data_IF_862441707225
#
_entry.id   IF_862441707225
#
_cell.length_a   1.000
_cell.length_b   1.000
_cell.length_c   1.000
_cell.angle_alpha   90.00
_cell.angle_beta   90.00
_cell.angle_gamma   90.00
#
_symmetry.space_group_name_H-M   'P 1'
#
loop_
_entity.id
_entity.type
_entity.pdbx_description
1 polymer ?
#
# COMPACT_ATOMS: atom_id res chain seq x y z
N UNK A 1 -13.72 -10.11 43.63
CA UNK A 1 -13.23 -11.70 42.86
C UNK A 1 -13.82 -11.73 41.12
N UNK A 2 -14.27 -10.84 40.85
CA UNK A 2 -15.10 -11.37 39.64
C UNK A 2 -14.09 -10.93 38.08
N UNK A 3 -12.90 -10.38 38.16
CA UNK A 3 -12.51 -10.05 37.05
C UNK A 3 -11.42 -11.07 36.86
N UNK A 4 -10.13 -11.51 37.79
CA UNK A 4 -9.61 -12.32 37.58
C UNK A 4 -9.98 -14.16 36.60
N UNK A 5 -10.69 -14.54 37.13
CA UNK A 5 -11.92 -15.75 36.27
C UNK A 5 -12.14 -15.25 34.78
N UNK A 6 -12.59 -14.22 34.55
CA UNK A 6 -12.68 -13.66 32.74
C UNK A 6 -11.37 -13.22 32.38
N UNK A 7 -10.52 -12.95 32.75
CA UNK A 7 -9.52 -12.41 32.45
C UNK A 7 -8.26 -13.87 31.84
N UNK A 8 -8.33 -14.92 32.87
CA UNK A 8 -7.72 -16.19 32.79
C UNK A 8 -8.96 -16.54 31.40
N UNK A 9 -9.97 -16.44 31.54
CA UNK A 9 -10.55 -17.24 30.48
C UNK A 9 -10.36 -16.48 29.19
N UNK A 10 -10.62 -15.56 28.76
CA UNK A 10 -9.90 -14.72 27.78
C UNK A 10 -8.72 -15.07 27.06
N UNK A 11 -7.58 -15.45 28.33
CA UNK A 11 -6.24 -15.92 27.93
C UNK A 11 -6.05 -16.86 27.00
N UNK A 12 -6.81 -17.79 27.99
CA UNK A 12 -6.55 -19.16 27.70
C UNK A 12 -7.31 -19.47 26.50
N UNK A 13 -8.50 -18.69 26.09
CA UNK A 13 -8.84 -18.82 24.67
C UNK A 13 -8.01 -18.11 23.28
N UNK A 14 -7.14 -16.90 23.60
CA UNK A 14 -6.29 -16.53 22.70
C UNK A 14 -5.30 -17.66 23.05
N UNK A 15 -4.85 -18.30 24.00
CA UNK A 15 -3.57 -18.59 23.92
C UNK A 15 -4.27 -20.15 22.73
N UNK A 16 -5.28 -20.62 22.65
CA UNK A 16 -5.78 -21.59 22.54
C UNK A 16 -5.84 -21.19 20.97
N UNK A 17 -6.68 -19.80 20.27
CA UNK A 17 -7.16 -19.14 19.15
C UNK A 17 -5.37 -18.91 18.47
N UNK A 18 -3.88 -18.66 19.48
CA UNK A 18 -2.80 -18.46 18.62
C UNK A 18 -1.91 -19.31 18.30
N UNK A 19 -2.44 -20.99 18.39
CA UNK A 19 -1.39 -22.08 18.06
C UNK A 19 -2.04 -22.49 16.54
N UNK A 20 -3.50 -21.71 15.84
CA UNK A 20 -4.00 -22.23 14.67
C UNK A 20 -3.25 -21.25 13.52
N UNK A 21 -2.90 -22.50 12.75
CA UNK A 21 -2.66 -21.38 11.24
C UNK A 21 -3.19 -20.81 10.60
N UNK A 22 -4.46 -21.25 10.77
CA UNK A 22 -5.93 -20.19 10.33
C UNK A 22 -5.84 -18.94 11.10
N UNK A 23 -5.27 -18.00 12.09
CA UNK A 23 -5.79 -17.45 12.27
C UNK A 23 -4.50 -16.44 12.25
N UNK A 24 -3.36 -16.55 11.93
CA UNK A 24 -2.37 -16.19 11.19
C UNK A 24 -2.45 -15.66 9.61
N UNK A 25 -3.39 -16.34 8.92
CA UNK A 25 -4.02 -15.66 8.20
C UNK A 25 -5.64 -14.85 8.74
N UNK A 26 -5.35 -13.73 8.92
CA UNK A 26 -5.75 -13.01 7.81
C UNK A 26 -5.75 -13.38 6.53
N UNK A 27 -6.30 -14.31 5.66
CA UNK A 27 -6.35 -15.18 4.37
C UNK A 27 -5.79 -13.51 3.35
N UNK A 28 -4.37 -13.81 2.77
CA UNK A 28 -3.56 -12.49 2.24
C UNK A 28 -4.22 -11.79 0.93
N UNK A 29 -5.80 -12.49 0.69
CA UNK A 29 -6.88 -11.95 -0.29
C UNK A 29 -7.69 -10.45 0.83
N UNK A 30 -7.75 -11.21 2.38
CA UNK A 30 -8.07 -10.40 2.95
C UNK A 30 -7.46 -8.97 3.48
N UNK A 31 -6.10 -9.44 3.71
CA UNK A 31 -5.06 -8.25 4.10
C UNK A 31 -4.80 -7.34 2.68
N UNK A 32 -4.97 -7.89 1.84
CA UNK A 32 -4.65 -7.25 -0.07
C UNK A 32 -6.29 -6.24 0.15
N UNK A 33 -7.10 -6.59 0.46
CA UNK A 33 -8.84 -5.66 0.09
C UNK A 33 -8.62 -4.58 1.41
N UNK A 34 -8.20 -5.11 2.52
CA UNK A 34 -8.09 -3.66 3.82
C UNK A 34 -6.79 -2.49 3.02
N UNK A 35 -5.59 -3.25 2.89
CA UNK A 35 -5.01 -2.26 2.62
C UNK A 35 -4.84 -1.39 1.00
N UNK A 36 -5.70 -2.13 0.34
CA UNK A 36 -5.71 -2.00 -0.89
C UNK A 36 -6.72 -0.87 -0.45
N UNK A 37 -7.66 -0.32 0.45
CA UNK A 37 -8.68 0.61 0.42
C UNK A 37 -8.18 1.33 1.74
N UNK A 38 -7.65 1.45 2.77
CA UNK A 38 -6.58 2.11 3.27
C UNK A 38 -5.40 3.04 2.28
N UNK A 39 -4.79 2.38 1.18
CA UNK A 39 -4.29 3.10 -0.22
C UNK A 39 -5.31 3.93 -0.65
N UNK A 40 -6.77 3.74 -1.03
CA UNK A 40 -7.26 4.09 -1.63
C UNK A 40 -7.87 5.83 -0.82
N UNK A 41 -7.98 5.43 0.49
CA UNK A 41 -8.48 7.03 0.85
C UNK A 41 -7.23 7.39 1.41
N UNK A 42 -5.87 7.37 1.77
CA UNK A 42 -4.71 7.96 1.91
C UNK A 42 -4.14 8.72 0.29
N UNK A 43 -4.42 7.53 -0.80
CA UNK A 43 -3.85 8.62 -2.29
C UNK A 43 -5.35 9.85 -2.57
N UNK A 44 -6.24 9.93 -1.49
CA UNK A 44 -6.93 10.92 -1.97
C UNK A 44 -6.38 12.18 -1.47
N UNK A 45 -6.23 11.85 0.25
CA UNK A 45 -5.33 13.36 0.96
C UNK A 45 -4.21 13.93 0.58
N UNK A 46 -3.24 12.65 -0.57
CA UNK A 46 -1.87 12.60 -0.78
C UNK A 46 -2.04 13.69 -2.30
N UNK A 47 -3.48 13.26 -3.06
CA UNK A 47 -3.48 14.02 -4.07
C UNK A 47 -3.57 15.32 -3.93
N UNK A 48 -4.80 15.46 -2.37
CA UNK A 48 -5.00 17.02 -1.66
C UNK A 48 -3.97 17.75 -1.09
N UNK A 49 -2.81 16.85 -0.76
CA UNK A 49 -1.41 17.72 -0.39
C UNK A 49 -0.51 18.08 -1.77
N UNK A 50 -0.94 17.33 -2.63
CA UNK A 50 -0.22 17.86 -3.86
C UNK A 50 -0.83 18.93 -4.53
N UNK A 51 -1.93 18.34 -4.36
CA UNK A 51 -3.07 20.13 -5.13
C UNK A 51 -2.27 21.32 -4.81
N UNK A 52 -1.90 21.58 -3.26
CA UNK A 52 -2.19 22.37 -2.24
C UNK A 52 -0.28 22.63 -2.78
N UNK A 53 0.04 21.77 -3.02
CA UNK A 53 1.73 22.14 -3.34
C UNK A 53 1.69 22.57 -4.72
N UNK A 54 1.00 23.00 -5.51
CA UNK A 54 0.98 23.63 -7.27
C UNK A 54 1.07 22.09 -8.19
N UNK A 55 0.84 20.64 -7.68
CA UNK A 55 0.56 19.62 -8.87
C UNK A 55 -1.13 20.29 -9.43
N UNK A 56 -1.45 20.41 -10.24
CA UNK A 56 -2.37 21.08 -10.77
C UNK A 56 -3.25 20.03 -11.44
N UNK A 57 -2.20 19.80 -13.52
CA UNK A 57 -3.16 19.31 -14.39
C UNK A 57 -2.70 17.69 -14.40
N UNK A 58 -3.86 16.82 -14.58
CA UNK A 58 -3.33 15.51 -14.92
C UNK A 58 -1.91 15.04 -15.10
N UNK A 59 -1.69 15.48 -16.47
CA UNK A 59 0.49 15.39 -16.54
C UNK A 59 1.20 15.75 -15.37
N UNK A 60 0.64 16.75 -14.48
CA UNK A 60 1.60 17.12 -13.48
C UNK A 60 1.41 15.91 -12.07
N UNK A 61 0.00 15.18 -12.14
CA UNK A 61 -0.88 14.42 -11.58
C UNK A 61 0.50 12.35 -12.30
N UNK A 62 0.39 12.60 -13.35
CA UNK A 62 1.16 11.41 -13.79
C UNK A 62 2.72 11.63 -13.46
N UNK A 63 3.71 12.82 -13.96
CA UNK A 63 4.48 12.84 -13.30
C UNK A 63 4.93 12.85 -12.03
N UNK A 64 3.96 12.94 -10.74
CA UNK A 64 3.93 13.13 -9.49
C UNK A 64 3.93 11.70 -8.55
N UNK A 65 2.95 11.11 -9.54
CA UNK A 65 2.98 9.83 -9.03
C UNK A 65 3.97 8.72 -10.04
N UNK A 66 4.66 9.09 -10.89
CA UNK A 66 5.90 8.32 -11.17
C UNK A 66 7.22 8.50 -10.60
N UNK A 67 7.08 9.88 -9.94
CA UNK A 67 8.45 10.17 -9.01
C UNK A 67 8.06 9.09 -7.80
N UNK A 68 6.96 8.71 -7.36
CA UNK A 68 6.70 8.29 -5.99
C UNK A 68 7.25 6.65 -6.53
N UNK A 69 6.63 6.04 -7.74
CA UNK A 69 7.41 4.73 -8.48
C UNK A 69 8.80 4.88 -8.31
N UNK A 70 9.45 5.61 -8.49
CA UNK A 70 10.70 5.73 -9.29
C UNK A 70 11.72 5.60 -8.00
N UNK A 71 11.18 6.11 -6.77
CA UNK A 71 11.71 6.20 -5.25
C UNK A 71 11.64 4.33 -4.73
N UNK A 72 10.51 4.20 -5.05
CA UNK A 72 10.29 2.81 -3.99
C UNK A 72 10.95 1.72 -4.89
N UNK A 73 10.95 1.82 -6.29
CA UNK A 73 11.03 0.69 -7.49
C UNK A 73 12.49 0.70 -7.89
N UNK A 74 13.25 1.33 -7.08
CA UNK A 74 14.89 1.46 -7.71
C UNK A 74 14.67 2.50 -9.17
N UNK A 75 13.84 3.53 -9.54
CA UNK A 75 14.30 4.02 -10.72
C UNK A 75 13.44 3.90 -11.68
N UNK A 76 12.36 2.88 -11.12
CA UNK A 76 11.07 1.90 -12.47
C UNK A 76 10.49 2.69 -12.46
N UNK A 77 9.56 3.38 -13.33
CA UNK A 77 8.37 4.14 -13.83
C UNK A 77 7.11 3.48 -13.79
N UNK A 78 5.90 3.81 -14.04
CA UNK A 78 4.84 2.81 -13.69
C UNK A 78 4.80 2.24 -15.33
N UNK A 79 5.27 2.16 -15.99
CA UNK A 79 5.06 1.24 -17.80
C UNK A 79 6.09 0.23 -17.36
N UNK A 80 7.02 0.57 -16.44
CA UNK A 80 7.81 -0.86 -16.68
C UNK A 80 8.20 -1.50 -14.82
N UNK A 81 7.38 -0.77 -14.56
CA UNK A 81 6.44 -1.83 -13.41
C UNK A 81 5.37 -2.71 -14.03
N UNK A 82 4.63 -2.41 -14.61
CA UNK A 82 3.76 -2.62 -15.37
C UNK A 82 4.12 -3.45 -16.09
N UNK A 83 5.37 -3.91 -16.94
CA UNK A 83 5.71 -5.07 -17.78
C UNK A 83 6.23 -5.88 -17.04
N UNK A 84 6.86 -5.52 -15.84
CA UNK A 84 7.92 -6.16 -15.08
C UNK A 84 7.24 -7.21 -14.49
N UNK A 85 5.51 -7.24 -13.93
CA UNK A 85 4.73 -7.48 -13.14
C UNK A 85 4.00 -8.73 -14.37
N UNK A 86 4.42 -8.43 -15.57
CA UNK A 86 3.46 -9.01 -16.84
C UNK A 86 2.12 -8.77 -16.59
N UNK A 87 1.84 -7.89 -16.27
CA UNK A 87 0.20 -7.35 -16.54
C UNK A 87 -0.31 -6.53 -18.14
N UNK A 88 -1.68 -6.90 -18.19
CA UNK A 88 -2.51 -6.53 -19.48
C UNK A 88 -2.33 -5.17 -19.33
N UNK A 89 -2.59 -4.52 -20.45
CA UNK A 89 -2.85 -3.39 -20.35
C UNK A 89 -4.11 -2.43 -19.70
N UNK A 90 -5.00 -3.15 -19.70
CA UNK A 90 -6.10 -2.61 -18.70
C UNK A 90 -6.02 -3.04 -17.41
N UNK A 91 -5.26 -3.76 -16.85
CA UNK A 91 -5.39 -4.55 -15.20
C UNK A 91 -4.27 -2.98 -14.65
N UNK A 92 -4.42 -3.17 -13.88
CA UNK A 92 -4.67 -1.54 -12.45
C UNK A 92 -2.38 -2.69 -11.78
N UNK A 93 -2.03 -1.68 -11.56
CA UNK A 93 -0.70 -2.28 -10.74
C UNK A 93 -1.20 -2.63 -9.51
N UNK A 94 -1.32 -1.93 -8.61
CA UNK A 94 -2.23 -1.97 -7.27
C UNK A 94 -3.36 -2.76 -6.94
N UNK A 95 -3.92 -3.83 -7.85
CA UNK A 95 -5.15 -4.29 -7.95
C UNK A 95 -4.29 -5.37 -7.58
N UNK A 96 -3.02 -6.02 -8.45
CA UNK A 96 -2.07 -7.45 -8.55
C UNK A 96 -1.02 -7.00 -7.99
N UNK A 97 -1.05 -6.62 -6.65
CA UNK A 97 -0.28 -6.30 -5.38
C UNK A 97 -0.39 -7.54 -4.72
N UNK A 98 0.43 -7.76 -3.75
CA UNK A 98 0.60 -8.83 -2.22
C UNK A 98 0.54 -7.60 -1.13
N UNK A 99 0.12 -8.41 0.00
CA UNK A 99 -0.24 -7.51 0.50
C UNK A 99 0.98 -6.56 1.31
N UNK A 100 2.26 -7.43 1.30
CA UNK A 100 3.75 -6.52 1.31
C UNK A 100 4.02 -5.33 0.88
N UNK A 101 3.30 -5.60 -0.56
CA UNK A 101 4.02 -4.45 -1.62
C UNK A 101 2.83 -3.48 -1.36
N UNK A 102 1.67 -3.73 -1.20
CA UNK A 102 0.33 -2.67 -0.99
C UNK A 102 0.88 -2.11 0.52
N UNK A 103 1.39 -2.73 1.49
CA UNK A 103 1.81 -2.00 2.75
C UNK A 103 3.00 -0.99 2.46
N UNK A 104 3.84 -1.00 1.43
CA UNK A 104 5.28 -0.06 1.17
C UNK A 104 4.55 0.73 0.55
N UNK A 105 3.65 0.65 -0.27
CA UNK A 105 3.10 1.85 -1.30
C UNK A 105 1.99 2.48 -0.41
N UNK A 106 1.26 2.09 0.53
CA UNK A 106 0.47 2.80 1.55
C UNK A 106 1.43 3.48 2.41
N UNK A 107 2.55 3.00 3.26
CA UNK A 107 3.72 3.96 3.86
C UNK A 107 4.61 4.78 3.41
N UNK A 108 4.78 4.34 1.89
CA UNK A 108 5.11 6.26 1.23
C UNK A 108 3.99 7.15 0.73
N UNK A 109 2.84 6.67 0.45
CA UNK A 109 1.59 7.43 0.04
C UNK A 109 1.81 8.66 1.65
N UNK A 110 1.51 8.04 2.80
CA UNK A 110 0.75 8.43 4.35
C UNK A 110 2.29 9.36 4.40
N UNK A 111 3.48 8.86 4.23
CA UNK A 111 4.93 9.60 4.78
C UNK A 111 4.67 10.85 3.47
N UNK A 112 4.62 10.94 2.11
CA UNK A 112 4.43 11.51 1.26
C UNK A 112 3.72 13.01 1.45
N UNK A 113 2.51 12.18 1.80
CA UNK A 113 1.27 13.28 1.91
C UNK A 113 1.83 14.06 3.49
N UNK A 114 2.34 13.22 4.86
CA UNK A 114 2.32 14.54 5.77
C UNK A 114 3.79 15.11 6.14
N UNK A 115 4.92 14.62 5.03
CA UNK A 115 5.60 15.66 4.50
C UNK A 115 5.72 16.98 3.57
N UNK A 116 4.69 16.63 2.77
CA UNK A 116 4.29 17.86 2.27
C UNK A 116 3.82 18.64 3.09
N UNK A 117 3.04 17.97 3.88
CA UNK A 117 2.08 19.25 4.83
C UNK A 117 3.05 19.84 5.79
N UNK A 118 3.72 18.86 6.51
CA UNK A 118 5.00 19.57 7.53
C UNK A 118 5.71 20.38 6.73
N UNK A 119 6.32 20.36 5.88
CA UNK A 119 7.46 21.07 5.57
C UNK A 119 6.92 22.17 4.80
N UNK A 120 5.64 22.34 4.51
CA UNK A 120 4.96 23.71 3.78
C UNK A 120 5.33 23.14 2.34
N UNK A 121 5.55 22.02 1.70
CA UNK A 121 5.73 22.30 -0.12
C UNK A 121 4.99 23.36 -1.24
N UNK A 122 5.32 23.88 -1.81
CA UNK A 122 4.64 24.83 -2.23
C UNK A 122 4.88 24.65 -4.01
N UNK A 123 5.78 24.05 -4.42
CA UNK A 123 5.89 23.93 -6.14
C UNK A 123 5.68 22.56 -6.02
N UNK A 124 5.16 22.12 -7.66
CA UNK A 124 5.36 20.72 -7.91
C UNK A 124 6.56 20.15 -8.38
N UNK A 125 7.64 20.89 -8.64
CA UNK A 125 8.81 20.25 -8.69
C UNK A 125 9.25 19.81 -6.97
N UNK A 126 9.49 20.17 -5.74
CA UNK A 126 9.73 19.90 -4.61
C UNK A 126 8.66 19.08 -4.15
N UNK A 127 7.32 19.08 -4.68
CA UNK A 127 6.36 17.86 -4.27
C UNK A 127 7.32 16.89 -5.02
N UNK A 128 7.38 16.49 -6.44
CA UNK A 128 8.01 15.85 -7.21
C UNK A 128 8.81 14.79 -6.29
N UNK A 129 10.06 15.54 -5.86
CA UNK A 129 11.18 15.53 -5.14
C UNK A 129 10.82 14.38 -3.91
N UNK A 130 9.58 15.41 -3.11
CA UNK A 130 9.31 14.79 -1.91
C UNK A 130 9.27 13.37 -2.04
N UNK A 131 8.28 13.07 -3.44
CA UNK A 131 7.55 12.12 -3.07
C UNK A 131 8.42 10.80 -3.81
N UNK A 132 9.52 11.54 -4.65
CA UNK A 132 10.74 10.59 -5.09
C UNK A 132 11.80 10.04 -3.50
N UNK A 133 11.68 11.17 -3.39
CA UNK A 133 12.80 10.82 -1.62
C UNK A 133 12.34 10.25 -0.74
N UNK A 134 10.88 10.41 -0.15
CA UNK A 134 10.02 9.39 0.84
C UNK A 134 10.23 7.69 0.04
N UNK A 135 9.65 7.67 -1.00
CA UNK A 135 9.75 6.41 -1.47
C UNK A 135 11.39 5.76 -1.66
N UNK A 136 12.23 6.46 -1.93
CA UNK A 136 13.73 6.18 -1.63
C UNK A 136 13.90 5.61 -0.25
N UNK A 137 13.53 6.25 0.35
CA UNK A 137 13.92 6.18 2.12
C UNK A 137 12.96 4.89 2.79
N UNK A 138 11.58 4.74 1.95
CA UNK A 138 11.11 3.28 2.43
C UNK A 138 11.88 2.04 1.37
N UNK A 139 12.09 2.24 0.62
CA UNK A 139 12.90 1.38 -0.24
C UNK A 139 14.15 0.97 0.39
N UNK A 140 15.21 1.97 1.37
CA UNK A 140 16.29 1.54 1.73
C UNK A 140 15.90 0.77 2.74
N UNK A 141 14.73 1.52 3.36
CA UNK A 141 14.46 0.15 4.88
C UNK A 141 14.37 -1.02 4.57
N UNK A 142 13.48 -1.10 3.44
CA UNK A 142 13.16 -2.42 2.86
C UNK A 142 14.59 -3.20 2.65
N UNK A 143 15.60 -2.78 2.38
CA UNK A 143 16.91 -3.65 2.12
C UNK A 143 17.38 -3.58 3.44
N UNK A 144 17.77 -2.71 4.40
CA UNK A 144 18.35 -2.84 5.49
C UNK A 144 17.83 -3.94 6.63
N UNK A 145 16.53 -3.84 6.50
CA UNK A 145 15.30 -4.90 6.75
C UNK A 145 15.58 -6.78 6.27
N UNK A 146 16.76 -6.25 5.14
CA UNK A 146 16.68 -7.93 4.93
C UNK A 146 15.33 -8.04 3.98
N UNK A 147 14.59 -7.11 3.10
CA UNK A 147 13.12 -7.39 2.69
C UNK A 147 13.09 -8.15 1.31
N UNK A 148 12.30 -8.30 1.01
CA UNK A 148 12.53 -8.34 -0.90
C UNK A 148 11.77 -7.19 -1.26
N UNK A 149 12.75 -6.88 -2.50
CA UNK A 149 12.02 -5.48 -2.82
C UNK A 149 10.57 -5.65 -3.11
N UNK A 150 10.42 -4.22 -3.70
CA UNK A 150 8.75 -4.30 -4.19
C UNK A 150 8.62 -4.94 -5.95
N UNK A 151 9.92 -4.43 -6.74
CA UNK A 151 9.80 -5.42 -8.18
C UNK A 151 9.98 -6.74 -8.57
N UNK A 152 10.59 -7.35 -7.01
CA UNK A 152 10.82 -8.83 -7.11
C UNK A 152 9.73 -9.96 -6.46
N UNK A 153 8.22 -8.64 -5.75
CA UNK A 153 7.33 -9.64 -4.88
C UNK A 153 6.53 -10.29 -5.84
N UNK A 154 5.90 -11.42 -5.91
CA UNK A 154 5.14 -12.06 -6.94
C UNK A 154 3.85 -10.80 -7.09
N UNK A 155 3.75 -11.73 -8.25
CA UNK A 155 1.79 -10.84 -9.07
C UNK A 155 1.01 -11.52 -8.86
N UNK A 156 0.15 -11.33 -8.02
CA UNK A 156 -1.49 -12.16 -7.99
C UNK A 156 -2.45 -12.34 -8.86
N UNK A 157 -2.52 -13.39 -9.14
CA UNK A 157 -3.38 -13.59 -10.74
C UNK A 157 -4.61 -13.09 -10.20
N UNK A 158 -5.56 -13.66 -9.49
CA UNK A 158 -6.63 -13.01 -9.07
C UNK A 158 -6.22 -10.99 -8.31
N UNK A 159 -7.49 -10.63 -9.20
CA UNK A 159 -6.89 -8.95 -8.72
C UNK A 159 -7.93 -8.83 -7.97
N UNK A 160 -7.56 -7.82 -6.81
CA UNK A 160 -8.27 -7.10 -5.30
C UNK A 160 -9.70 -7.45 -6.22
N UNK A 161 -10.05 -6.59 -7.39
CA UNK A 161 -11.59 -6.26 -7.73
C UNK A 161 -12.31 -7.69 -8.02
N UNK A 162 -11.60 -8.84 -8.41
CA UNK A 162 -12.49 -10.24 -8.63
C UNK A 162 -12.25 -10.13 -6.99
N UNK A 163 -11.67 -10.28 -6.03
CA UNK A 163 -12.13 -10.57 -4.20
C UNK A 163 -13.24 -9.97 -4.00
N UNK A 164 -13.27 -8.69 -4.26
CA UNK A 164 -14.46 -7.63 -3.98
C UNK A 164 -15.48 -7.57 -4.10
N UNK A 165 -15.64 -8.97 -5.88
CA UNK A 165 -16.85 -9.05 -6.11
C UNK A 165 -16.88 -10.42 -5.64
N UNK A 166 -16.40 -11.07 -5.25
CA UNK A 166 -16.56 -12.75 -4.23
C UNK A 166 -16.95 -12.95 -3.36
N UNK A 167 -16.91 -11.51 -2.35
CA UNK A 167 -16.97 -11.41 -0.66
C UNK A 167 -18.52 -10.50 -0.61
N UNK A 168 -18.59 -10.09 -2.08
CA UNK A 168 -20.22 -9.02 -2.44
C UNK A 168 -21.11 -10.31 -2.72
N UNK A 169 -20.86 -11.37 -3.24
CA UNK A 169 -21.52 -12.68 -3.62
C UNK A 169 -22.13 -13.37 -2.54
N UNK A 170 -20.95 -13.50 -1.61
CA UNK A 170 -20.92 -14.40 -0.11
C UNK A 170 -21.92 -13.72 0.94
N UNK A 171 -21.95 -12.70 0.84
CA UNK A 171 -22.75 -11.46 1.73
C UNK A 171 -24.33 -11.60 1.36
N UNK A 172 -24.39 -12.07 -0.22
CA UNK A 172 -25.85 -11.98 -0.75
C UNK A 172 -26.38 -12.97 -0.60
N UNK A 173 -26.30 -13.73 -0.04
CA UNK A 173 -26.82 -15.76 0.32
C UNK A 173 -27.07 -15.61 1.09
#
# INVERSE_FOLDING_TARGET
MRQGQTYFAIQTRRQELADDEAFKQLREDEKRLFLRNELKEHNKQLVEAAQQAGVATATDFAIFQNHGYQGLYGGLDQKAIHQRKGLKKNQKILDHMGSTELAANLFRATQTEEKLKRDGVNSKQQANTTHFDVGRKVRQTIQELGGTMPEELPTPQVSIKQLENSVKITEKK
#
